data_IF_489621142655
#
_entry.id   IF_489621142655
#
_cell.length_a   1.000
_cell.length_b   1.000
_cell.length_c   1.000
_cell.angle_alpha   90.00
_cell.angle_beta   90.00
_cell.angle_gamma   90.00
#
_symmetry.space_group_name_H-M   'P 1'
#
loop_
_entity.id
_entity.type
_entity.pdbx_description
1 polymer ?
#
# COMPACT_ATOMS: atom_id res chain seq x y z
N UNK A 1 -11.00 -12.23 -8.51
CA UNK A 1 -10.46 -12.92 -7.72
C UNK A 1 -9.80 -12.58 -6.42
N UNK A 2 -8.53 -11.67 -7.06
CA UNK A 2 -7.81 -11.47 -6.15
C UNK A 2 -8.41 -10.64 -5.46
N UNK A 3 -9.53 -9.57 -5.80
CA UNK A 3 -9.91 -8.60 -5.07
C UNK A 3 -10.97 -9.21 -3.68
N UNK A 4 -11.20 -10.29 -4.00
CA UNK A 4 -12.67 -11.06 -3.23
C UNK A 4 -13.39 -10.77 -3.41
N UNK A 5 -13.88 -10.23 -4.88
CA UNK A 5 -15.24 -10.05 -5.40
C UNK A 5 -15.51 -10.39 -6.34
N UNK A 6 -16.46 -11.28 -6.59
CA UNK A 6 -16.81 -11.91 -7.98
C UNK A 6 -17.51 -10.95 -8.82
N UNK A 7 -17.63 -11.08 -10.34
CA UNK A 7 -18.15 -10.49 -11.33
C UNK A 7 -19.58 -9.89 -11.14
N UNK A 8 -20.28 -11.11 -10.35
CA UNK A 8 -21.72 -11.27 -10.29
C UNK A 8 -22.11 -9.86 -9.25
N UNK A 9 -20.90 -9.87 -8.11
CA UNK A 9 -21.41 -8.41 -7.12
C UNK A 9 -21.10 -7.06 -8.35
N UNK A 10 -20.26 -7.11 -8.70
CA UNK A 10 -20.15 -6.12 -9.77
C UNK A 10 -21.31 -5.07 -10.40
N UNK A 11 -21.76 -6.42 -11.19
CA UNK A 11 -22.93 -6.74 -11.80
C UNK A 11 -23.87 -5.95 -10.99
N UNK A 12 -24.51 -6.75 -10.56
CA UNK A 12 -25.50 -6.21 -8.73
C UNK A 12 -25.45 -4.66 -8.93
N UNK A 13 -24.09 -4.52 -8.77
CA UNK A 13 -24.10 -2.46 -8.77
C UNK A 13 -23.71 -2.17 -9.96
N UNK A 14 -24.25 -2.65 -10.91
CA UNK A 14 -24.56 -2.00 -11.60
C UNK A 14 -23.80 -1.73 -12.99
N UNK A 15 -21.95 -2.73 -12.78
CA UNK A 15 -21.35 -2.38 -13.59
C UNK A 15 -21.03 -3.66 -14.83
N UNK A 16 -20.72 -3.03 -15.73
CA UNK A 16 -20.68 -4.34 -17.17
C UNK A 16 -19.48 -4.87 -16.83
N UNK A 17 -19.34 -6.34 -16.92
CA UNK A 17 -18.29 -7.32 -17.06
C UNK A 17 -17.83 -6.73 -18.73
N UNK A 18 -16.69 -6.68 -19.14
CA UNK A 18 -16.37 -6.20 -20.56
C UNK A 18 -15.19 -6.87 -20.88
N UNK A 19 -15.17 -7.14 -22.07
CA UNK A 19 -13.41 -7.57 -22.70
C UNK A 19 -12.26 -6.48 -22.17
N UNK A 20 -10.80 -6.75 -22.61
CA UNK A 20 -9.59 -6.05 -22.59
C UNK A 20 -9.84 -4.57 -23.26
N UNK A 21 -10.54 -4.73 -24.39
CA UNK A 21 -10.61 -4.04 -25.81
C UNK A 21 -10.92 -2.79 -25.94
N UNK A 22 -12.31 -3.50 -25.27
CA UNK A 22 -13.47 -2.79 -24.66
C UNK A 22 -13.47 -1.73 -23.98
N UNK A 23 -12.94 -2.61 -23.10
CA UNK A 23 -12.46 -1.27 -21.44
C UNK A 23 -11.41 -0.08 -21.84
N UNK A 24 -10.03 -0.15 -23.14
CA UNK A 24 -9.26 0.28 -23.48
C UNK A 24 -10.02 1.33 -24.58
N UNK A 25 -10.66 1.25 -25.26
CA UNK A 25 -11.56 1.91 -25.87
C UNK A 25 -12.42 2.74 -25.42
N UNK A 26 -12.40 3.22 -23.76
CA UNK A 26 -13.46 3.85 -23.41
C UNK A 26 -13.26 5.45 -23.07
N UNK A 27 -13.83 6.41 -23.26
CA UNK A 27 -13.06 7.38 -22.79
C UNK A 27 -12.06 7.83 -21.39
N UNK A 28 -12.93 7.42 -20.55
CA UNK A 28 -12.06 7.65 -19.30
C UNK A 28 -11.62 5.50 -18.68
N UNK A 29 -10.46 5.89 -18.10
CA UNK A 29 -10.13 4.25 -17.40
C UNK A 29 -9.12 4.71 -16.32
N UNK A 30 -9.89 3.79 -15.14
CA UNK A 30 -9.00 4.08 -14.37
C UNK A 30 -8.32 2.54 -14.12
N UNK A 31 -6.63 2.69 -13.74
CA UNK A 31 -6.46 1.18 -13.67
C UNK A 31 -5.18 1.62 -12.28
N UNK A 32 -4.60 0.57 -11.47
CA UNK A 32 -3.53 0.70 -10.98
C UNK A 32 -2.40 1.23 -11.66
N UNK A 33 -1.85 0.27 -12.76
CA UNK A 33 -0.48 0.65 -13.04
C UNK A 33 -1.17 0.90 -14.64
N UNK A 34 -0.16 1.95 -15.42
CA UNK A 34 -0.72 2.40 -16.68
C UNK A 34 -0.46 1.56 -17.61
N UNK A 35 -1.63 1.28 -18.29
CA UNK A 35 -1.18 0.41 -19.49
C UNK A 35 -0.60 0.99 -20.50
N UNK A 36 0.07 0.16 -21.64
CA UNK A 36 0.10 0.61 -23.07
C UNK A 36 -0.77 1.82 -23.72
N UNK A 37 -0.29 2.78 -23.43
CA UNK A 37 -0.97 4.12 -24.03
C UNK A 37 -0.91 4.34 -25.63
N UNK A 38 -0.51 3.31 -26.10
CA UNK A 38 -0.94 3.09 -27.64
C UNK A 38 -2.21 2.69 -28.02
N UNK A 39 -2.66 1.59 -27.40
CA UNK A 39 -3.77 0.76 -27.21
C UNK A 39 -4.90 1.79 -26.91
N UNK A 40 -4.97 3.08 -26.08
CA UNK A 40 -5.79 4.04 -25.85
C UNK A 40 -6.71 5.29 -26.77
N UNK A 41 -7.62 5.11 -26.86
CA UNK A 41 -8.30 6.26 -27.75
C UNK A 41 -7.20 7.71 -27.41
N UNK A 42 -7.24 8.07 -28.54
CA UNK A 42 -6.97 9.78 -28.33
C UNK A 42 -7.76 10.67 -27.33
N UNK A 43 -7.50 11.32 -26.41
CA UNK A 43 -8.58 12.08 -25.38
C UNK A 43 -8.85 11.69 -24.69
N UNK A 44 -8.08 9.94 -24.17
CA UNK A 44 -8.60 9.97 -23.40
C UNK A 44 -8.66 10.27 -21.48
N UNK A 45 -9.06 9.92 -20.67
CA UNK A 45 -9.02 9.91 -19.43
C UNK A 45 -7.99 9.22 -18.54
N UNK A 46 -7.15 8.79 -18.62
CA UNK A 46 -6.42 7.88 -17.73
C UNK A 46 -5.85 8.18 -16.19
N UNK A 47 -6.61 7.44 -15.26
CA UNK A 47 -6.70 7.52 -14.13
C UNK A 47 -5.49 6.50 -13.27
N UNK A 48 -4.40 6.91 -12.90
CA UNK A 48 -3.52 5.36 -12.75
C UNK A 48 -2.41 6.00 -11.24
N UNK A 49 -1.37 5.00 -10.94
CA UNK A 49 -0.38 5.13 -10.57
C UNK A 49 0.96 5.10 -11.54
N UNK A 50 1.25 6.39 -11.54
CA UNK A 50 2.42 6.64 -12.69
C UNK A 50 3.80 7.27 -12.42
N UNK A 51 3.92 6.97 -11.13
CA UNK A 51 5.18 7.72 -10.63
C UNK A 51 5.79 8.43 -11.69
N UNK A 52 5.20 9.33 -12.07
CA UNK A 52 5.80 10.54 -12.80
C UNK A 52 7.43 10.22 -12.91
N UNK A 53 7.73 10.41 -11.77
CA UNK A 53 9.16 11.33 -11.62
C UNK A 53 10.26 9.88 -11.42
N UNK A 54 10.10 8.61 -11.48
CA UNK A 54 10.81 7.80 -11.88
C UNK A 54 10.30 7.30 -13.38
N UNK A 55 8.89 7.46 -13.68
CA UNK A 55 8.83 6.90 -15.40
C UNK A 55 8.10 8.09 -16.65
N UNK A 56 8.93 8.88 -16.26
CA UNK A 56 8.84 10.52 -17.31
C UNK A 56 8.37 9.73 -18.63
N UNK A 57 9.09 8.96 -18.97
CA UNK A 57 8.45 8.38 -20.54
C UNK A 57 6.62 8.11 -20.62
N UNK A 58 6.05 7.87 -19.14
CA UNK A 58 4.49 7.45 -19.30
C UNK A 58 4.01 8.83 -19.37
N UNK A 59 4.61 10.30 -18.89
CA UNK A 59 4.06 11.19 -19.56
C UNK A 59 4.41 11.81 -20.57
N UNK A 60 5.51 11.84 -21.34
CA UNK A 60 5.57 12.09 -23.17
C UNK A 60 4.72 11.31 -23.85
N UNK A 61 4.45 10.46 -23.38
CA UNK A 61 4.05 9.17 -23.92
C UNK A 61 1.99 9.90 -23.66
N UNK A 62 1.81 9.99 -22.93
CA UNK A 62 0.51 10.80 -22.61
C UNK A 62 0.70 12.06 -23.22
N UNK A 63 1.27 12.98 -23.23
CA UNK A 63 1.49 14.37 -23.74
C UNK A 63 0.85 13.39 -25.44
N UNK A 64 1.86 13.03 -25.74
CA UNK A 64 2.23 12.84 -27.66
C UNK A 64 0.64 12.73 -27.96
N UNK A 65 0.05 11.56 -27.19
CA UNK A 65 -1.84 10.85 -27.37
C UNK A 65 -2.65 11.93 -27.07
N UNK A 66 -2.50 13.29 -26.89
CA UNK A 66 -3.37 13.60 -25.83
C UNK A 66 -4.15 13.40 -25.07
N UNK A 67 -3.57 11.71 -24.41
CA UNK A 67 -4.54 11.91 -23.06
C UNK A 67 -4.46 12.69 -21.81
N UNK A 68 -5.55 12.66 -21.09
CA UNK A 68 -4.90 13.44 -19.52
C UNK A 68 -5.19 12.33 -18.70
N UNK A 69 -3.39 12.71 -18.62
CA UNK A 69 -2.80 11.66 -17.66
C UNK A 69 -3.42 12.37 -15.96
N UNK A 70 -4.06 11.18 -14.92
CA UNK A 70 -4.16 11.61 -13.26
C UNK A 70 -3.33 10.92 -12.61
N UNK A 71 -2.68 11.25 -12.36
CA UNK A 71 -1.38 10.47 -11.47
C UNK A 71 -2.07 10.68 -9.80
N UNK A 72 -2.29 9.18 -9.25
CA UNK A 72 -2.86 8.92 -8.43
C UNK A 72 -1.88 9.57 -6.95
N UNK A 73 -0.93 8.73 -7.76
CA UNK A 73 0.19 8.85 -6.32
C UNK A 73 0.89 10.20 -6.40
N UNK A 74 0.35 11.11 -7.03
CA UNK A 74 0.56 12.69 -6.95
C UNK A 74 -0.22 13.67 -6.14
N UNK A 75 -1.41 12.76 -5.85
CA UNK A 75 -2.21 13.32 -4.80
C UNK A 75 -1.63 14.09 -3.17
N UNK A 76 -1.77 15.39 -2.98
CA UNK A 76 -1.10 15.84 -2.01
C UNK A 76 -1.63 15.74 -0.84
N UNK A 77 -0.88 14.38 -0.08
CA UNK A 77 -1.00 13.98 1.10
C UNK A 77 -1.23 15.06 2.47
N UNK A 78 -1.02 16.22 2.23
CA UNK A 78 -1.06 16.89 3.69
C UNK A 78 -2.40 18.25 3.57
N UNK A 79 -3.30 17.93 2.16
CA UNK A 79 -4.61 18.96 2.15
C UNK A 79 -5.54 17.77 2.93
N UNK A 80 -6.34 17.83 4.05
CA UNK A 80 -7.08 17.45 4.50
C UNK A 80 -8.21 17.13 3.55
N UNK A 81 -8.89 17.80 2.00
CA UNK A 81 -9.89 17.18 1.42
C UNK A 81 -9.24 15.82 0.52
N UNK A 82 -8.09 16.08 0.67
CA UNK A 82 -7.34 14.71 -0.75
C UNK A 82 -6.78 13.58 0.23
N UNK A 83 -7.44 13.45 1.61
CA UNK A 83 -6.76 12.26 1.97
C UNK A 83 -7.60 11.00 2.29
N UNK A 84 -9.18 11.54 2.05
CA UNK A 84 -9.66 10.19 1.74
C UNK A 84 -9.53 9.61 -0.11
N UNK A 85 -8.53 10.37 -0.82
CA UNK A 85 -7.95 10.16 -1.92
C UNK A 85 -6.33 9.52 -1.62
N UNK A 86 -5.87 9.71 -0.64
CA UNK A 86 -4.07 9.22 -0.65
C UNK A 86 -4.43 8.21 -0.89
N UNK A 87 -4.03 6.89 -2.16
CA UNK A 87 -3.98 5.60 -2.54
C UNK A 87 -2.79 5.38 -2.00
N UNK A 88 -1.75 6.09 -1.56
CA UNK A 88 0.13 5.78 -1.17
C UNK A 88 -0.46 5.61 0.31
N UNK A 89 -0.90 6.25 1.36
CA UNK A 89 -1.06 5.47 2.50
C UNK A 89 -1.80 4.14 2.96
N UNK A 90 -2.85 4.25 1.95
CA UNK A 90 -3.46 2.61 2.02
C UNK A 90 -3.23 1.92 1.62
N UNK A 91 -2.20 1.95 0.34
CA UNK A 91 -0.94 0.63 -0.04
C UNK A 91 0.34 0.54 1.12
N UNK A 92 0.60 1.68 1.59
CA UNK A 92 1.62 2.01 2.67
C UNK A 92 1.14 0.88 3.77
N UNK A 93 0.28 1.06 4.59
CA UNK A 93 -0.37 0.38 5.42
C UNK A 93 -0.86 -1.35 5.24
N UNK A 94 -1.02 -1.50 4.35
CA UNK A 94 -1.21 -3.42 3.40
C UNK A 94 0.40 -3.20 3.42
N UNK A 95 1.11 -2.73 2.97
CA UNK A 95 2.69 -2.77 2.84
C UNK A 95 3.04 -3.42 4.05
N UNK A 96 3.24 -2.85 5.15
CA UNK A 96 3.17 -2.45 6.42
C UNK A 96 3.26 -4.04 6.82
N UNK A 97 1.77 -4.35 7.03
CA UNK A 97 1.27 -5.42 7.71
C UNK A 97 1.34 -6.72 7.09
N UNK A 98 2.14 -6.62 5.92
CA UNK A 98 2.48 -8.03 4.63
C UNK A 98 3.92 -7.99 4.87
N UNK A 99 4.57 -7.19 5.46
CA UNK A 99 5.81 -7.22 5.63
C UNK A 99 5.93 -7.63 6.92
N UNK A 100 5.24 -7.70 7.92
CA UNK A 100 5.42 -8.30 9.12
C UNK A 100 5.31 -9.86 9.12
N UNK A 101 3.96 -10.02 8.20
CA UNK A 101 3.39 -11.48 7.87
C UNK A 101 5.17 -12.53 7.12
N UNK A 102 5.54 -12.07 6.24
CA UNK A 102 6.78 -12.13 5.79
C UNK A 102 7.81 -12.42 6.41
N UNK A 103 7.95 -11.21 7.32
CA UNK A 103 9.11 -11.78 7.91
C UNK A 103 8.87 -12.60 9.41
N UNK A 104 7.78 -12.62 9.43
CA UNK A 104 7.32 -13.85 10.77
C UNK A 104 7.63 -15.19 9.50
N UNK A 105 6.97 -15.35 8.90
CA UNK A 105 7.32 -16.31 8.27
C UNK A 105 8.61 -16.89 7.75
N UNK A 106 9.50 -15.87 8.05
CA UNK A 106 11.19 -16.25 7.99
C UNK A 106 11.46 -16.68 9.17
N UNK A 107 11.10 -16.21 10.22
CA UNK A 107 11.68 -16.31 12.23
C UNK A 107 11.50 -17.95 12.42
N UNK A 108 12.78 -18.52 12.69
CA UNK A 108 13.09 -19.70 12.90
C UNK A 108 12.44 -20.34 14.56
N UNK A 109 11.49 -19.52 14.63
CA UNK A 109 10.52 -19.68 16.27
C UNK A 109 9.51 -19.09 16.16
N UNK A 110 8.64 -19.37 17.27
CA UNK A 110 7.39 -18.62 17.37
C UNK A 110 7.10 -17.54 17.98
N UNK A 111 6.70 -16.58 17.09
CA UNK A 111 6.72 -14.93 17.88
C UNK A 111 6.45 -14.73 18.84
N UNK A 112 5.09 -15.32 19.68
CA UNK A 112 4.85 -14.72 20.94
C UNK A 112 5.78 -15.47 21.78
N UNK A 113 5.57 -14.87 23.35
CA UNK A 113 6.28 -15.59 24.37
C UNK A 113 5.23 -16.83 24.43
N UNK A 114 5.70 -18.29 24.74
CA UNK A 114 5.70 -19.45 24.98
C UNK A 114 6.21 -20.39 26.28
N UNK A 115 4.79 -20.64 26.80
CA UNK A 115 5.36 -21.56 27.53
C UNK A 115 4.74 -23.01 28.04
N UNK A 116 5.77 -23.92 27.89
CA UNK A 116 5.83 -25.36 27.84
C UNK A 116 6.22 -25.99 29.24
N UNK A 117 5.84 -27.17 29.34
CA UNK A 117 6.62 -27.78 30.67
C UNK A 117 8.43 -28.33 30.86
N UNK A 118 8.87 -27.53 29.25
CA UNK A 118 10.07 -27.86 29.37
C UNK A 118 10.73 -26.33 29.86
N UNK A 119 9.96 -25.70 29.69
CA UNK A 119 10.79 -24.10 29.86
C UNK A 119 9.78 -23.09 29.22
N UNK A 120 10.20 -21.87 29.19
CA UNK A 120 9.58 -20.24 28.49
C UNK A 120 10.35 -20.73 27.24
N UNK A 121 9.95 -20.24 26.11
CA UNK A 121 10.48 -19.43 25.10
C UNK A 121 9.83 -18.02 24.66
N UNK A 122 11.13 -17.58 24.41
CA UNK A 122 11.02 -15.70 24.85
C UNK A 122 10.75 -15.17 23.40
N UNK A 123 9.49 -14.38 23.35
CA UNK A 123 9.32 -13.73 22.10
C UNK A 123 9.97 -13.34 21.14
N UNK A 124 9.84 -13.32 19.96
CA UNK A 124 10.62 -12.84 18.97
C UNK A 124 11.23 -11.55 18.85
N UNK A 125 12.26 -10.81 18.58
CA UNK A 125 12.47 -9.37 18.46
C UNK A 125 12.37 -8.91 17.01
N UNK A 126 11.27 -7.78 16.53
CA UNK A 126 11.14 -7.21 15.43
C UNK A 126 12.06 -6.03 15.59
N UNK A 127 12.67 -5.49 14.48
CA UNK A 127 12.99 -4.07 14.38
C UNK A 127 12.57 -3.45 13.55
N UNK A 128 11.85 -2.06 13.37
CA UNK A 128 11.16 -1.31 12.14
C UNK A 128 12.09 -0.38 12.20
N UNK A 129 12.18 -0.11 10.95
CA UNK A 129 13.21 1.02 11.09
C UNK A 129 11.96 2.09 10.28
N UNK A 130 11.87 3.43 9.89
CA UNK A 130 11.16 4.21 9.89
C UNK A 130 9.50 3.77 10.49
N UNK A 131 8.71 5.08 11.02
CA UNK A 131 7.64 5.14 11.59
C UNK A 131 6.52 5.86 10.89
N UNK A 132 6.37 5.85 9.57
CA UNK A 132 5.60 6.34 8.84
C UNK A 132 4.32 5.78 8.72
N UNK A 133 3.68 5.70 7.87
CA UNK A 133 2.25 4.61 7.75
C UNK A 133 2.70 3.48 7.70
N UNK A 134 3.59 3.10 6.29
CA UNK A 134 3.98 1.32 6.66
C UNK A 134 4.10 1.04 7.79
N UNK A 135 5.49 1.87 8.58
CA UNK A 135 6.48 1.38 10.12
C UNK A 135 5.08 1.34 10.77
N UNK A 136 4.22 2.28 11.10
CA UNK A 136 2.97 2.24 12.25
C UNK A 136 2.20 0.85 12.57
N UNK A 137 1.76 1.00 10.93
CA UNK A 137 1.39 -0.83 10.97
C UNK A 137 1.98 -1.46 11.08
N UNK A 138 3.34 -1.70 10.69
CA UNK A 138 4.16 -3.17 10.84
C UNK A 138 3.96 -3.12 12.50
N UNK A 139 4.61 -2.26 13.20
CA UNK A 139 4.65 -1.81 14.43
C UNK A 139 3.37 -2.95 15.06
N UNK A 140 2.48 -2.24 14.92
CA UNK A 140 0.75 -2.88 15.17
C UNK A 140 0.61 -4.36 14.70
N UNK A 141 0.86 -4.98 14.20
CA UNK A 141 0.58 -5.62 13.58
C UNK A 141 1.81 -6.74 14.44
N UNK A 142 2.92 -6.59 14.21
CA UNK A 142 3.72 -7.45 15.22
C UNK A 142 3.54 -7.39 16.69
N UNK A 143 3.47 -6.48 17.11
CA UNK A 143 3.40 -5.88 18.73
C UNK A 143 1.71 -7.03 18.90
N UNK A 144 0.78 -7.15 17.96
CA UNK A 144 -0.55 -7.81 17.87
C UNK A 144 -0.32 -9.48 18.18
N UNK A 145 0.69 -10.01 17.19
CA UNK A 145 1.62 -11.46 17.28
C UNK A 145 2.35 -11.57 18.78
N UNK A 146 2.40 -10.37 19.37
CA UNK A 146 2.79 -10.65 20.91
C UNK A 146 4.97 -10.85 20.79
N UNK A 147 5.41 -10.00 19.78
CA UNK A 147 6.31 -9.82 18.97
C UNK A 147 7.05 -8.79 20.55
N UNK A 148 8.33 -8.33 20.85
CA UNK A 148 8.79 -7.71 21.46
C UNK A 148 9.42 -6.95 20.31
N UNK A 149 8.78 -5.47 19.95
CA UNK A 149 9.22 -4.56 18.94
C UNK A 149 9.89 -3.07 19.30
N UNK A 150 11.02 -3.21 18.72
CA UNK A 150 11.47 -1.66 18.73
C UNK A 150 11.88 -1.29 17.90
N UNK A 151 11.20 0.44 17.13
CA UNK A 151 11.17 0.94 16.54
C UNK A 151 12.44 2.08 16.24
N UNK A 152 12.58 2.87 15.03
CA UNK A 152 13.34 4.06 14.72
C UNK A 152 12.75 4.90 14.38
N UNK A 153 12.96 5.87 13.95
CA UNK A 153 12.86 7.32 13.05
C UNK A 153 13.61 7.97 12.71
N UNK A 154 14.16 8.68 11.96
CA UNK A 154 14.87 9.83 11.59
C UNK A 154 14.08 11.00 12.25
N UNK A 155 12.84 11.37 12.07
CA UNK A 155 11.57 12.32 12.18
C UNK A 155 11.59 12.11 13.65
N UNK A 156 12.14 12.86 14.63
CA UNK A 156 11.42 12.77 16.44
C UNK A 156 10.03 12.86 16.07
N UNK A 157 9.42 13.31 15.54
CA UNK A 157 7.78 13.70 15.55
C UNK A 157 6.95 12.33 15.49
N UNK A 158 7.69 11.30 14.68
CA UNK A 158 6.76 10.11 14.58
C UNK A 158 6.93 9.41 15.02
N UNK A 159 7.94 9.32 16.67
CA UNK A 159 7.75 8.84 17.48
C UNK A 159 7.05 8.68 18.54
N UNK A 160 6.21 10.06 18.39
CA UNK A 160 5.15 10.18 19.31
C UNK A 160 3.94 9.59 19.15
N UNK A 161 3.45 9.44 18.49
CA UNK A 161 2.89 8.56 17.46
C UNK A 161 2.29 7.01 18.15
N UNK A 162 3.78 6.76 18.58
CA UNK A 162 3.75 4.84 19.07
C UNK A 162 2.95 5.11 20.47
N UNK A 163 1.93 4.46 20.41
CA UNK A 163 1.23 4.21 21.47
C UNK A 163 2.25 3.61 22.68
N UNK A 164 1.73 3.89 23.84
CA UNK A 164 2.30 2.93 24.93
C UNK A 164 1.91 1.51 24.82
N UNK A 165 3.22 0.40 24.82
CA UNK A 165 4.13 0.55 25.60
C UNK A 165 5.28 -0.16 24.76
N UNK A 166 5.97 0.62 23.84
CA UNK A 166 6.86 1.00 22.42
C UNK A 166 8.12 2.01 23.43
N UNK A 167 9.12 1.11 24.35
CA UNK A 167 10.28 2.22 24.72
C UNK A 167 11.73 2.35 23.85
N UNK A 168 11.45 4.00 23.28
CA UNK A 168 12.54 4.34 22.23
C UNK A 168 13.73 4.30 22.66
N UNK A 169 14.20 2.85 21.37
CA UNK A 169 15.71 2.77 21.93
C UNK A 169 16.16 4.22 21.35
N UNK A 170 17.64 4.66 22.09
CA UNK A 170 17.97 5.89 21.86
C UNK A 170 19.15 5.46 21.07
#
# INVERSE_FOLDING_TARGET
LFANHSDAEYEIKGAKIATREDVLACDALITINPPDLEELSEGCILMCVADPFRNPDVVNKAISRGITLISMDMIPRRLSRAQSMDVNSSQDNLSGYKAVLLGASHVPKGIPMMTTSAGTVKPAKFVIMGSGVAGLQAIATAKRMGAVVYASDVRKLSLIHISEPTRPVL
#
